data_IF_443537470884
#
_entry.id   IF_443537470884
#
_cell.length_a   1.000
_cell.length_b   1.000
_cell.length_c   1.000
_cell.angle_alpha   90.00
_cell.angle_beta   90.00
_cell.angle_gamma   90.00
#
_symmetry.space_group_name_H-M   'P 1'
#
loop_
_entity.id
_entity.type
_entity.pdbx_description
1 polymer ?
#
# COMPACT_ATOMS: atom_id res chain seq x y z
N UNK A 1 -4.81 -9.78 -26.91
CA UNK A 1 -5.14 -9.27 -25.74
C UNK A 1 -7.11 -8.93 -24.89
N UNK A 2 -7.56 -8.39 -25.52
CA UNK A 2 -9.06 -8.29 -25.34
C UNK A 2 -10.00 -9.13 -25.06
N UNK A 3 -9.46 -11.20 -26.21
CA UNK A 3 -10.07 -11.94 -26.15
C UNK A 3 -9.48 -12.65 -24.38
N UNK A 4 -8.45 -13.03 -24.33
CA UNK A 4 -7.42 -13.01 -23.20
C UNK A 4 -8.24 -12.97 -21.95
N UNK A 5 -8.28 -11.35 -21.99
CA UNK A 5 -9.26 -10.62 -20.97
C UNK A 5 -10.59 -11.17 -20.65
N UNK A 6 -11.55 -11.63 -21.86
CA UNK A 6 -12.74 -11.80 -21.47
C UNK A 6 -12.70 -13.10 -20.97
N UNK A 7 -11.72 -14.01 -21.61
CA UNK A 7 -11.72 -15.52 -21.46
C UNK A 7 -11.42 -15.57 -19.89
N UNK A 8 -10.91 -14.53 -19.42
CA UNK A 8 -10.24 -15.08 -18.00
C UNK A 8 -11.73 -14.29 -16.82
N UNK A 9 -12.25 -13.36 -17.16
CA UNK A 9 -13.30 -13.15 -16.81
C UNK A 9 -14.34 -14.16 -16.94
N UNK A 10 -14.59 -15.26 -17.70
CA UNK A 10 -15.36 -15.85 -18.22
C UNK A 10 -14.89 -17.35 -17.25
N UNK A 11 -13.95 -17.55 -16.91
CA UNK A 11 -13.38 -18.83 -16.35
C UNK A 11 -13.46 -18.11 -14.40
N UNK A 12 -13.44 -16.63 -14.45
CA UNK A 12 -13.70 -16.25 -13.20
C UNK A 12 -14.83 -16.35 -12.63
N UNK A 13 -15.87 -16.46 -13.42
CA UNK A 13 -17.58 -16.41 -13.43
C UNK A 13 -18.02 -17.73 -13.28
N UNK A 14 -17.38 -18.85 -13.97
CA UNK A 14 -17.94 -19.96 -14.20
C UNK A 14 -17.63 -21.04 -13.20
N UNK A 15 -15.79 -20.43 -12.25
CA UNK A 15 -15.78 -21.28 -11.48
C UNK A 15 -16.30 -21.03 -10.24
N UNK A 16 -16.73 -21.94 -9.31
CA UNK A 16 -17.51 -21.83 -8.26
C UNK A 16 -17.30 -21.35 -6.94
N UNK A 17 -15.62 -22.06 -6.50
CA UNK A 17 -14.52 -21.49 -5.81
C UNK A 17 -14.04 -20.34 -6.07
N UNK A 18 -13.91 -19.73 -7.23
CA UNK A 18 -13.31 -18.24 -7.63
C UNK A 18 -14.38 -17.44 -7.68
N UNK A 19 -15.49 -17.31 -7.84
CA UNK A 19 -16.77 -16.84 -7.89
C UNK A 19 -17.20 -16.37 -6.50
N UNK A 20 -17.13 -17.78 -5.31
CA UNK A 20 -17.48 -17.54 -3.99
C UNK A 20 -16.57 -16.86 -3.34
N UNK A 21 -14.91 -16.66 -3.45
CA UNK A 21 -14.43 -15.44 -3.25
C UNK A 21 -14.72 -14.08 -3.65
N UNK A 22 -14.34 -14.11 -4.87
CA UNK A 22 -14.85 -12.93 -5.41
C UNK A 22 -15.64 -12.23 -4.89
N UNK A 23 -16.68 -12.70 -4.68
CA UNK A 23 -18.40 -12.22 -4.18
C UNK A 23 -18.15 -11.83 -2.70
N UNK A 24 -17.22 -12.66 -2.13
CA UNK A 24 -17.06 -12.87 -0.73
C UNK A 24 -16.52 -11.31 -0.58
N UNK A 25 -15.64 -10.67 -1.67
CA UNK A 25 -14.49 -9.22 -1.61
C UNK A 25 -15.58 -7.85 -1.98
N UNK A 26 -16.77 -8.62 -3.12
CA UNK A 26 -17.51 -7.70 -3.59
C UNK A 26 -18.22 -7.29 -2.03
N UNK A 27 -19.08 -8.41 -1.21
CA UNK A 27 -20.19 -8.01 -0.34
C UNK A 27 -19.26 -7.33 1.04
N UNK A 28 -17.51 -7.75 1.42
CA UNK A 28 -16.92 -6.84 2.28
C UNK A 28 -16.75 -5.87 1.78
N UNK A 29 -16.82 -5.20 0.36
CA UNK A 29 -16.41 -3.95 -0.29
C UNK A 29 -17.92 -3.01 -0.01
N UNK A 30 -19.05 -3.44 0.08
CA UNK A 30 -20.38 -2.97 0.26
C UNK A 30 -20.32 -2.52 1.89
N UNK A 31 -19.99 -3.55 2.42
CA UNK A 31 -20.12 -3.47 4.18
C UNK A 31 -19.17 -1.81 4.70
N UNK A 32 -18.00 -1.58 3.91
CA UNK A 32 -16.91 -1.26 3.65
C UNK A 32 -17.39 0.47 3.59
N UNK A 33 -17.67 0.44 2.38
CA UNK A 33 -18.75 1.45 1.91
C UNK A 33 -19.89 2.29 2.67
N UNK A 34 -20.44 1.44 3.12
CA UNK A 34 -22.17 1.40 4.06
C UNK A 34 -21.22 1.93 5.50
N UNK A 35 -20.06 1.65 5.59
CA UNK A 35 -19.72 1.94 7.04
C UNK A 35 -18.99 3.80 6.91
N UNK A 36 -18.24 3.62 6.16
CA UNK A 36 -17.56 4.79 5.58
C UNK A 36 -18.60 5.98 5.46
N UNK A 37 -20.42 5.60 5.34
CA UNK A 37 -20.95 7.01 4.94
C UNK A 37 -21.61 7.21 6.29
N UNK A 38 -21.52 6.21 7.88
CA UNK A 38 -22.23 6.61 8.62
C UNK A 38 -21.46 7.59 9.72
N UNK A 39 -22.11 9.22 9.54
CA UNK A 39 -20.95 9.97 10.32
C UNK A 39 -21.03 9.83 12.28
N UNK A 40 -20.08 10.02 12.45
CA UNK A 40 -20.05 10.45 13.70
C UNK A 40 -20.57 11.59 14.28
N UNK A 41 -21.91 11.60 15.45
CA UNK A 41 -22.39 12.79 15.89
C UNK A 41 -21.76 13.64 16.28
N UNK A 42 -22.47 14.44 16.42
CA UNK A 42 -21.97 16.47 16.55
C UNK A 42 -20.87 17.19 15.60
N UNK A 43 -21.24 16.89 14.34
CA UNK A 43 -20.19 17.42 13.32
C UNK A 43 -20.46 18.47 12.24
N UNK A 44 -20.00 19.46 12.15
CA UNK A 44 -20.13 20.06 11.04
C UNK A 44 -19.43 19.88 9.41
N UNK A 45 -20.41 18.93 8.47
CA UNK A 45 -19.37 18.65 7.45
C UNK A 45 -19.18 20.03 6.52
N UNK A 46 -19.77 21.34 6.78
CA UNK A 46 -19.69 22.00 5.80
C UNK A 46 -18.18 22.56 6.50
N UNK A 47 -18.32 23.32 7.53
CA UNK A 47 -16.95 23.30 8.09
C UNK A 47 -15.46 22.50 7.44
N UNK A 48 -15.92 21.01 7.83
CA UNK A 48 -14.98 20.14 7.28
C UNK A 48 -14.24 19.87 5.74
N UNK A 49 -14.91 20.44 4.87
CA UNK A 49 -15.09 20.55 3.10
C UNK A 49 -14.71 21.67 3.10
N UNK A 50 -14.24 22.78 3.66
CA UNK A 50 -13.84 24.15 3.73
C UNK A 50 -12.15 23.76 3.92
N UNK A 51 -11.76 23.51 5.38
CA UNK A 51 -10.49 22.84 5.91
C UNK A 51 -10.23 22.13 5.21
N UNK A 52 -10.44 20.80 4.44
CA UNK A 52 -9.69 19.92 3.83
C UNK A 52 -9.44 20.54 2.25
N UNK A 53 -10.38 21.81 1.88
CA UNK A 53 -9.67 22.22 0.41
C UNK A 53 -8.19 22.75 0.40
N UNK A 54 -8.05 23.38 1.65
CA UNK A 54 -6.48 23.91 1.98
C UNK A 54 -5.30 23.16 2.21
N UNK A 55 -5.67 21.66 2.53
CA UNK A 55 -4.74 20.92 3.26
C UNK A 55 -4.46 19.54 2.43
N UNK A 56 -3.22 19.69 1.58
CA UNK A 56 -2.86 18.90 0.94
C UNK A 56 -2.36 17.18 1.49
N UNK A 57 -2.14 17.65 2.72
CA UNK A 57 -1.61 16.22 3.79
C UNK A 57 -3.33 15.67 4.05
N UNK A 58 -4.42 16.34 4.31
CA UNK A 58 -5.50 15.72 4.58
C UNK A 58 -6.07 15.52 3.33
N UNK A 59 -6.00 15.55 2.57
CA UNK A 59 -6.68 15.22 1.22
C UNK A 59 -6.10 13.58 0.96
N UNK A 60 -4.42 13.70 0.88
CA UNK A 60 -3.76 12.36 1.00
C UNK A 60 -4.55 11.32 2.11
N UNK A 61 -4.69 11.88 3.44
CA UNK A 61 -5.35 10.74 4.53
C UNK A 61 -6.93 10.54 3.45
N UNK A 62 -7.82 11.29 3.36
CA UNK A 62 -8.50 11.43 2.76
C UNK A 62 -9.19 9.97 2.13
N UNK A 63 -7.85 10.04 0.94
CA UNK A 63 -7.70 9.04 0.41
C UNK A 63 -7.52 7.89 0.52
N UNK A 64 -6.49 7.93 1.72
CA UNK A 64 -6.21 6.04 2.57
C UNK A 64 -7.41 6.32 3.67
N UNK A 65 -8.57 6.57 3.85
CA UNK A 65 -9.39 6.49 5.13
C UNK A 65 -10.73 6.09 3.79
N UNK A 66 -10.63 5.96 2.62
CA UNK A 66 -11.99 5.89 1.79
C UNK A 66 -13.09 6.91 1.59
N UNK A 67 -12.57 8.32 1.42
CA UNK A 67 -13.36 9.22 1.54
C UNK A 67 -14.36 9.38 3.35
N UNK A 68 -13.48 8.74 3.89
CA UNK A 68 -14.44 7.97 5.45
C UNK A 68 -13.53 9.32 6.02
N UNK A 69 -12.34 10.05 6.01
CA UNK A 69 -12.51 11.53 6.60
C UNK A 69 -13.03 12.69 6.34
N UNK A 70 -13.61 12.37 4.78
CA UNK A 70 -14.32 13.53 3.86
C UNK A 70 -15.68 13.53 4.93
N UNK A 71 -16.65 12.73 5.33
CA UNK A 71 -17.57 12.76 5.67
C UNK A 71 -17.52 12.61 7.13
N UNK A 72 -16.39 12.40 8.29
CA UNK A 72 -15.64 12.33 9.53
C UNK A 72 -17.11 10.98 9.52
N UNK A 73 -16.84 9.57 9.24
CA UNK A 73 -17.49 8.63 9.37
C UNK A 73 -17.16 8.13 10.42
N UNK A 74 -17.37 6.71 11.18
CA UNK A 74 -16.82 6.26 11.81
C UNK A 74 -15.36 5.30 11.19
N UNK A 75 -15.41 5.51 10.42
CA UNK A 75 -14.10 4.99 9.83
C UNK A 75 -12.96 5.93 9.42
N UNK A 76 -13.47 7.44 9.90
CA UNK A 76 -12.15 8.79 9.50
C UNK A 76 -10.94 7.98 9.26
N UNK A 77 -9.94 7.32 10.18
CA UNK A 77 -8.52 7.22 10.21
C UNK A 77 -8.48 5.75 9.34
N UNK A 78 -9.24 5.07 8.88
CA UNK A 78 -9.11 3.96 7.91
C UNK A 78 -8.37 2.65 8.33
N UNK A 79 -7.42 1.99 7.58
CA UNK A 79 -6.87 1.31 7.92
C UNK A 79 -5.45 1.50 8.32
N UNK A 80 -5.03 2.77 8.32
CA UNK A 80 -4.14 3.29 8.92
C UNK A 80 -3.23 3.03 10.23
N UNK A 81 -4.25 2.84 11.57
CA UNK A 81 -3.13 2.63 12.49
C UNK A 81 -3.23 0.99 12.21
N UNK A 82 -3.22 0.19 11.29
CA UNK A 82 -2.96 -1.22 11.18
C UNK A 82 -1.71 -1.45 10.23
N UNK A 83 -1.67 -0.45 9.39
CA UNK A 83 -0.67 -0.01 8.48
C UNK A 83 0.36 0.02 9.34
N UNK A 84 0.41 1.05 10.00
CA UNK A 84 1.51 1.68 10.78
C UNK A 84 2.15 0.66 11.72
N UNK A 85 1.14 -0.32 12.44
CA UNK A 85 1.76 -0.99 13.40
C UNK A 85 2.12 -2.69 12.77
N UNK A 86 1.56 -3.07 11.41
CA UNK A 86 2.61 -4.05 10.40
C UNK A 86 3.52 -3.37 10.28
N UNK A 87 4.00 -2.13 9.51
CA UNK A 87 5.67 -1.52 9.48
C UNK A 87 6.09 -1.69 10.85
N UNK A 88 5.68 -1.02 11.77
CA UNK A 88 6.52 -1.53 13.12
C UNK A 88 6.96 -2.62 13.16
N UNK A 89 5.89 -3.87 12.89
CA UNK A 89 6.22 -5.06 13.32
C UNK A 89 7.42 -5.68 12.40
N UNK A 90 7.37 -5.29 11.12
CA UNK A 90 8.01 -5.22 9.73
C UNK A 90 9.73 -4.82 10.22
N UNK A 91 10.03 -3.60 10.69
CA UNK A 91 10.83 -3.03 11.01
C UNK A 91 11.76 -3.72 12.20
N UNK A 92 10.89 -4.20 13.21
CA UNK A 92 11.54 -5.03 14.36
C UNK A 92 11.95 -6.30 14.24
N UNK A 93 11.73 -6.81 12.67
CA UNK A 93 11.98 -7.97 12.53
C UNK A 93 13.63 -7.61 11.89
N UNK A 94 14.16 -6.66 11.64
CA UNK A 94 15.67 -6.50 11.50
C UNK A 94 16.61 -6.16 12.63
N UNK A 95 15.95 -5.68 14.06
CA UNK A 95 16.39 -5.60 14.88
C UNK A 95 16.66 -6.63 15.82
N UNK A 96 15.43 -7.46 15.59
CA UNK A 96 14.96 -8.64 16.75
C UNK A 96 15.09 -9.72 15.92
N UNK A 97 15.95 -10.80 16.04
CA UNK A 97 16.72 -11.78 15.12
C UNK A 97 15.45 -13.29 15.37
N UNK A 98 15.25 -13.25 16.57
CA UNK A 98 13.33 -14.14 17.03
C UNK A 98 12.29 -13.62 16.00
N UNK A 99 12.18 -12.30 16.16
CA UNK A 99 10.72 -11.88 14.88
C UNK A 99 11.14 -12.15 13.52
N UNK A 100 11.99 -12.13 13.02
CA UNK A 100 12.99 -12.88 11.61
C UNK A 100 12.69 -14.23 11.11
N UNK A 101 13.07 -15.05 12.16
CA UNK A 101 13.03 -16.38 12.69
C UNK A 101 11.44 -16.82 12.31
N UNK A 102 10.43 -16.05 13.35
CA UNK A 102 8.63 -16.11 13.33
C UNK A 102 8.30 -16.19 11.59
N UNK A 103 9.08 -14.58 11.08
CA UNK A 103 8.37 -14.13 9.96
C UNK A 103 9.00 -15.20 8.56
N UNK A 104 9.72 -15.77 8.84
CA UNK A 104 10.56 -16.16 7.60
C UNK A 104 10.78 -18.29 7.86
N UNK A 105 11.12 -18.69 8.77
CA UNK A 105 11.24 -19.92 9.29
C UNK A 105 10.36 -20.59 9.68
N UNK A 106 9.45 -19.93 10.37
CA UNK A 106 8.71 -20.84 11.08
C UNK A 106 7.01 -21.12 10.38
N UNK A 107 7.45 -20.88 8.68
CA UNK A 107 6.10 -21.08 8.02
C UNK A 107 5.11 -20.12 8.23
N UNK A 108 3.90 -20.55 7.85
CA UNK A 108 2.46 -20.56 8.13
C UNK A 108 1.87 -20.24 9.32
N UNK A 109 2.51 -20.91 10.53
CA UNK A 109 2.24 -20.48 11.77
C UNK A 109 3.00 -19.40 12.38
N UNK A 110 4.13 -19.63 12.15
CA UNK A 110 4.83 -17.84 12.46
C UNK A 110 4.21 -16.86 12.07
N UNK A 111 4.10 -16.86 10.63
CA UNK A 111 3.50 -16.09 9.67
C UNK A 111 2.32 -15.14 10.95
N UNK A 112 0.92 -16.09 11.14
CA UNK A 112 0.11 -15.93 11.98
C UNK A 112 -0.12 -15.42 13.03
N UNK A 113 1.23 -15.99 14.13
CA UNK A 113 1.76 -15.27 14.96
C UNK A 113 2.28 -13.31 15.03
N UNK A 114 3.42 -13.39 14.25
CA UNK A 114 3.71 -12.05 13.55
C UNK A 114 2.21 -11.29 13.66
N UNK A 115 1.23 -12.06 12.94
CA UNK A 115 0.19 -10.79 12.31
C UNK A 115 -0.52 -10.72 13.47
N UNK A 116 -0.19 -11.62 14.52
CA UNK A 116 -1.14 -11.63 15.77
C UNK A 116 -0.47 -10.49 16.87
N UNK A 117 0.96 -10.03 16.74
CA UNK A 117 1.36 -9.04 17.54
C UNK A 117 1.09 -7.91 16.39
N UNK A 118 0.77 -7.82 15.13
CA UNK A 118 0.84 -6.50 14.36
C UNK A 118 -0.43 -5.98 15.21
N UNK A 119 -1.77 -7.32 15.12
CA UNK A 119 -3.25 -6.51 15.76
C UNK A 119 -3.25 -6.18 17.16
N UNK A 120 -2.23 -6.10 18.18
CA UNK A 120 -1.84 -6.35 19.50
C UNK A 120 -1.53 -4.71 19.52
N UNK A 121 -0.45 -4.49 18.80
CA UNK A 121 -0.16 -3.09 18.40
C UNK A 121 -1.05 -2.30 17.82
N UNK A 122 -2.06 -2.78 16.80
CA UNK A 122 -3.18 -2.06 15.92
C UNK A 122 -3.78 -1.12 16.83
N UNK A 123 -4.31 -2.44 18.37
CA UNK A 123 -5.63 -1.62 19.11
C UNK A 123 -4.75 -0.04 19.89
N UNK A 124 -3.78 0.05 20.34
CA UNK A 124 -3.35 0.99 21.19
C UNK A 124 -3.41 2.44 20.29
N UNK A 125 -2.39 1.87 18.82
CA UNK A 125 -2.65 2.62 17.42
C UNK A 125 -3.54 3.47 17.44
N UNK A 126 -5.01 3.22 17.30
CA UNK A 126 -5.61 3.43 16.83
C UNK A 126 -6.66 4.24 17.63
N UNK A 127 -6.16 4.01 18.91
CA UNK A 127 -7.03 5.10 20.16
C UNK A 127 -6.11 5.92 20.30
N UNK A 128 -4.78 6.26 19.95
CA UNK A 128 -3.92 7.21 19.82
C UNK A 128 -4.37 8.30 18.82
N UNK A 129 -4.69 7.67 17.51
CA UNK A 129 -4.59 7.88 16.39
C UNK A 129 -5.80 8.83 16.46
N UNK A 130 -7.02 8.13 16.52
CA UNK A 130 -8.58 8.96 17.25
C UNK A 130 -8.66 9.92 18.22
N UNK A 131 -7.86 9.85 19.18
CA UNK A 131 -7.74 10.40 19.95
C UNK A 131 -7.32 12.06 19.45
N UNK A 132 -5.93 11.95 18.41
CA UNK A 132 -4.97 13.04 18.20
C UNK A 132 -5.56 13.64 16.97
N UNK A 133 -6.81 12.96 16.07
CA UNK A 133 -7.47 13.52 15.04
C UNK A 133 -8.43 14.43 15.34
N UNK A 134 -9.05 13.86 16.64
CA UNK A 134 -10.17 14.43 17.01
C UNK A 134 -10.03 15.58 17.92
N UNK A 135 -8.78 15.91 18.80
CA UNK A 135 -8.30 17.02 19.39
C UNK A 135 -7.57 18.11 18.40
N UNK A 136 -7.08 17.60 17.23
CA UNK A 136 -6.43 18.14 15.53
C UNK A 136 -8.30 18.74 15.08
N UNK A 137 -8.83 18.18 14.87
CA UNK A 137 -10.09 18.79 14.14
C UNK A 137 -10.97 19.60 15.57
N UNK A 138 -10.99 19.86 16.53
CA UNK A 138 -11.52 20.57 17.37
C UNK A 138 -10.91 21.56 17.33
N UNK A 139 -9.31 21.48 18.05
CA UNK A 139 -8.56 22.81 17.52
C UNK A 139 -9.09 23.84 16.41
N UNK A 140 -9.22 23.72 14.86
CA UNK A 140 -9.35 23.94 13.95
C UNK A 140 -10.82 24.14 13.87
N UNK A 141 -11.86 24.19 15.03
CA UNK A 141 -12.93 24.72 14.85
C UNK A 141 -14.21 23.60 14.34
N UNK A 142 -13.66 22.58 13.65
CA UNK A 142 -14.41 21.49 12.94
C UNK A 142 -15.57 20.69 13.40
N UNK A 143 -15.32 20.31 14.85
CA UNK A 143 -15.79 19.60 16.03
C UNK A 143 -16.46 20.89 17.05
N UNK A 144 -17.53 21.08 17.41
CA UNK A 144 -17.66 21.70 18.35
C UNK A 144 -17.40 21.32 19.81
N UNK A 145 -17.46 22.21 21.04
CA UNK A 145 -17.03 22.12 22.11
C UNK A 145 -18.06 20.66 22.65
N UNK A 146 -17.54 19.38 22.04
CA UNK A 146 -18.63 18.32 22.64
C UNK A 146 -17.88 18.24 24.35
N UNK A 147 -18.59 17.22 25.26
CA UNK A 147 -18.88 17.31 26.40
C UNK A 147 -17.41 16.14 26.67
N UNK A 148 -16.83 15.85 27.38
CA UNK A 148 -15.73 15.37 27.94
C UNK A 148 -16.03 13.61 27.73
N UNK A 149 -17.56 13.25 27.83
CA UNK A 149 -18.14 11.71 27.65
C UNK A 149 -18.07 12.07 26.04
N UNK A 150 -18.58 12.56 25.33
CA UNK A 150 -19.05 12.63 24.05
C UNK A 150 -17.59 12.56 23.51
N UNK A 151 -16.86 13.22 24.11
CA UNK A 151 -15.45 13.21 23.18
C UNK A 151 -15.00 11.45 23.48
N UNK A 152 -14.29 11.16 24.49
CA UNK A 152 -13.87 9.85 24.40
C UNK A 152 -15.24 8.56 23.95
N UNK A 153 -16.74 8.68 24.27
CA UNK A 153 -17.38 8.25 22.88
C UNK A 153 -17.29 8.22 21.61
N UNK A 154 -16.91 9.28 21.36
CA UNK A 154 -16.59 9.25 19.93
C UNK A 154 -15.10 8.64 19.61
N UNK A 155 -14.07 8.78 20.33
CA UNK A 155 -12.48 8.22 20.21
C UNK A 155 -12.69 6.63 20.07
N UNK A 156 -13.74 6.05 21.52
CA UNK A 156 -14.00 4.60 21.02
C UNK A 156 -14.39 4.37 19.66
N UNK A 157 -15.73 5.10 19.63
CA UNK A 157 -16.19 4.75 17.74
C UNK A 157 -15.68 5.04 16.97
N UNK A 158 -14.62 5.78 16.81
CA UNK A 158 -14.09 5.59 15.72
C UNK A 158 -12.57 4.60 15.69
N UNK A 159 -12.22 4.33 16.87
CA UNK A 159 -10.88 3.07 17.42
C UNK A 159 -11.67 2.00 16.94
N UNK A 160 -13.12 1.74 17.04
CA UNK A 160 -13.86 0.36 17.24
C UNK A 160 -13.94 0.04 15.64
N UNK A 161 -14.12 1.69 14.73
CA UNK A 161 -14.54 1.64 13.44
C UNK A 161 -13.14 0.88 12.42
N UNK A 162 -11.95 1.85 13.13
CA UNK A 162 -10.64 0.91 12.56
C UNK A 162 -10.54 -0.22 12.88
N UNK A 163 -10.61 -0.43 14.23
CA UNK A 163 -10.35 -2.22 14.07
C UNK A 163 -11.56 -3.19 13.28
N UNK A 164 -12.65 -2.40 13.48
CA UNK A 164 -13.49 -3.33 12.33
C UNK A 164 -13.36 -3.39 10.89
N UNK A 165 -13.10 -2.26 10.51
CA UNK A 165 -11.76 -2.82 9.35
C UNK A 165 -10.30 -3.25 8.93
N UNK A 166 -9.96 -3.27 9.96
CA UNK A 166 -8.55 -4.22 9.80
C UNK A 166 -9.22 -5.73 10.06
N UNK A 167 -10.28 -5.91 10.70
CA UNK A 167 -10.81 -7.67 10.86
C UNK A 167 -11.48 -7.59 9.31
N UNK A 168 -12.22 -7.10 9.07
CA UNK A 168 -12.47 -7.08 7.27
C UNK A 168 -11.54 -7.76 6.49
N UNK A 169 -10.95 -6.31 6.48
CA UNK A 169 -9.37 -6.76 5.91
C UNK A 169 -8.72 -8.28 5.77
N UNK A 170 -8.89 -8.40 6.81
CA UNK A 170 -8.23 -9.58 7.29
C UNK A 170 -8.97 -10.72 6.75
N UNK A 171 -10.52 -10.50 7.05
CA UNK A 171 -11.54 -11.84 5.90
C UNK A 171 -11.12 -12.00 4.96
N UNK A 172 -11.29 -10.63 4.30
CA UNK A 172 -10.88 -10.37 2.98
C UNK A 172 -9.40 -10.88 2.31
N UNK A 173 -8.64 -11.32 3.00
CA UNK A 173 -7.42 -11.71 2.92
C UNK A 173 -7.31 -13.42 3.32
N UNK A 174 -8.29 -13.85 3.96
CA UNK A 174 -8.50 -15.19 3.99
C UNK A 174 -9.18 -16.13 3.81
N UNK A 175 -10.55 -15.32 2.66
CA UNK A 175 -11.56 -15.70 2.32
C UNK A 175 -11.53 -15.34 0.85
N UNK A 176 -11.42 -13.81 0.75
CA UNK A 176 -10.93 -13.56 -0.80
C UNK A 176 -10.35 -13.67 -1.44
N UNK A 177 -9.63 -12.66 -2.70
CA UNK A 177 -8.75 -12.89 -3.67
C UNK A 177 -7.66 -11.81 -3.50
N UNK A 178 -6.34 -11.78 -3.23
CA UNK A 178 -6.01 -10.87 -2.51
C UNK A 178 -5.08 -10.58 -1.49
N UNK A 179 -4.96 -9.18 -1.24
CA UNK A 179 -4.32 -8.36 -0.04
C UNK A 179 -5.56 -7.82 0.42
N UNK A 180 -6.11 -8.12 1.89
CA UNK A 180 -7.34 -7.18 1.87
C UNK A 180 -7.47 -5.75 2.15
N UNK A 181 -5.98 -5.64 3.08
CA UNK A 181 -5.73 -4.16 3.04
C UNK A 181 -5.59 -3.18 1.57
N UNK A 182 -4.95 -3.92 0.76
CA UNK A 182 -4.64 -3.09 -0.20
C UNK A 182 -5.99 -3.09 -1.22
N UNK A 183 -6.77 -3.66 -1.05
CA UNK A 183 -7.98 -3.64 -1.64
C UNK A 183 -8.84 -2.85 -1.17
N UNK A 184 -9.04 -2.48 0.41
CA UNK A 184 -9.63 -1.82 1.01
C UNK A 184 -9.16 -0.22 0.24
N UNK A 185 -7.82 0.20 0.56
CA UNK A 185 -6.96 1.44 -0.11
C UNK A 185 -7.41 1.51 -1.27
N UNK A 186 -7.61 0.70 -1.99
CA UNK A 186 -8.07 0.51 -3.40
C UNK A 186 -9.71 0.72 -3.77
N UNK A 187 -10.57 0.37 -3.03
CA UNK A 187 -11.78 0.79 -2.88
C UNK A 187 -12.02 1.91 -2.63
N UNK A 188 -11.44 2.68 -1.60
CA UNK A 188 -11.17 3.84 -0.94
C UNK A 188 -11.03 4.92 -2.14
N UNK A 189 -9.71 4.36 -2.71
CA UNK A 189 -9.64 5.83 -4.14
C UNK A 189 -10.52 5.47 -5.07
N UNK A 190 -11.11 3.82 -5.51
CA UNK A 190 -11.91 3.91 -6.85
C UNK A 190 -13.35 4.52 -6.57
N UNK A 191 -13.55 4.83 -4.77
CA UNK A 191 -14.84 5.28 -4.78
C UNK A 191 -14.91 6.59 -4.25
N UNK A 192 -14.05 7.27 -4.92
CA UNK A 192 -13.68 8.93 -5.33
C UNK A 192 -13.43 9.23 -6.57
N UNK A 193 -13.13 8.14 -7.57
CA UNK A 193 -13.27 8.44 -8.93
C UNK A 193 -14.51 9.32 -9.45
N UNK A 194 -15.49 8.58 -8.90
CA UNK A 194 -17.09 8.98 -9.55
C UNK A 194 -17.32 10.71 -9.40
N UNK A 195 -16.98 10.58 -8.15
CA UNK A 195 -17.71 12.44 -7.83
C UNK A 195 -16.66 13.43 -8.27
N UNK A 196 -14.89 12.87 -8.26
CA UNK A 196 -14.10 13.75 -9.39
C UNK A 196 -14.36 13.78 -10.50
N UNK A 197 -14.86 12.71 -10.95
CA UNK A 197 -15.20 12.57 -13.07
C UNK A 197 -16.73 13.54 -12.79
N UNK A 198 -17.87 13.78 -12.19
CA UNK A 198 -18.83 13.77 -11.71
C UNK A 198 -18.76 15.59 -11.63
N UNK A 199 -17.67 15.94 -10.72
CA UNK A 199 -17.66 17.21 -10.73
C UNK A 199 -16.76 17.69 -11.43
N UNK A 200 -15.53 17.52 -12.63
CA UNK A 200 -15.07 17.66 -13.64
C UNK A 200 -15.90 17.79 -15.03
N UNK A 201 -17.25 17.10 -15.05
CA UNK A 201 -18.04 17.10 -16.56
C UNK A 201 -18.68 18.33 -16.08
N UNK A 202 -19.33 18.89 -14.87
CA UNK A 202 -20.26 19.74 -14.22
C UNK A 202 -19.31 21.36 -14.31
N UNK A 203 -18.29 21.28 -14.11
CA UNK A 203 -17.17 22.74 -13.69
C UNK A 203 -16.47 22.48 -15.21
N UNK A 204 -16.93 21.70 -16.13
CA UNK A 204 -15.94 22.18 -17.54
C UNK A 204 -16.40 23.10 -18.36
N UNK A 205 -15.17 23.83 -18.47
CA UNK A 205 -14.98 25.06 -19.22
C UNK A 205 -14.38 24.82 -19.82
N UNK A 206 -14.22 25.32 -21.48
CA UNK A 206 -13.52 25.11 -23.03
C UNK A 206 -11.66 25.69 -22.11
N UNK A 207 -11.67 26.74 -21.40
CA UNK A 207 -10.69 27.20 -20.90
C UNK A 207 -9.78 25.93 -20.28
N UNK A 208 -10.20 24.81 -19.67
CA UNK A 208 -9.49 24.29 -18.98
C UNK A 208 -9.24 22.61 -20.02
N UNK A 209 -9.50 23.02 -21.57
CA UNK A 209 -9.46 21.76 -22.16
C UNK A 209 -7.63 21.75 -22.11
N UNK A 210 -6.75 22.10 -22.00
CA UNK A 210 -5.71 21.92 -21.80
C UNK A 210 -4.91 21.37 -20.77
N UNK A 211 -5.84 21.65 -19.23
CA UNK A 211 -5.12 21.13 -18.12
C UNK A 211 -6.15 19.74 -18.32
N UNK A 212 -7.17 19.44 -18.71
CA UNK A 212 -8.00 17.91 -18.87
C UNK A 212 -6.46 16.78 -19.87
N UNK A 213 -6.21 17.34 -20.43
CA UNK A 213 -5.76 16.82 -21.54
C UNK A 213 -4.39 16.73 -21.07
N UNK A 214 -3.70 17.22 -20.41
CA UNK A 214 -2.31 17.01 -19.44
C UNK A 214 -2.88 16.14 -18.45
N UNK A 215 -3.75 16.30 -17.81
CA UNK A 215 -3.65 15.03 -16.68
C UNK A 215 -4.35 14.05 -17.08
N UNK A 216 -5.31 13.56 -18.30
CA UNK A 216 -4.83 12.40 -18.90
C UNK A 216 -3.37 11.95 -19.37
N UNK A 217 -3.04 12.85 -19.92
CA UNK A 217 -1.38 12.52 -20.45
C UNK A 217 -0.31 11.68 -19.51
N UNK A 218 -0.71 12.71 -18.52
CA UNK A 218 0.43 12.30 -17.05
C UNK A 218 -0.30 11.14 -16.74
N UNK A 219 -1.53 10.72 -16.50
CA UNK A 219 -2.70 9.18 -15.92
C UNK A 219 -2.24 8.38 -17.08
N UNK A 220 -1.92 8.18 -17.93
CA UNK A 220 -1.65 7.66 -18.86
C UNK A 220 -0.20 7.09 -18.86
N UNK A 221 1.15 7.81 -18.79
CA UNK A 221 1.88 8.25 -19.23
C UNK A 221 2.66 7.12 -17.23
N UNK A 222 1.99 7.20 -16.15
CA UNK A 222 2.58 7.44 -15.03
C UNK A 222 1.49 5.27 -15.00
N UNK A 223 0.34 5.43 -15.42
CA UNK A 223 -0.18 3.78 -15.84
C UNK A 223 0.66 2.98 -16.51
N UNK A 224 1.22 3.26 -17.48
CA UNK A 224 2.44 2.57 -18.72
C UNK A 224 3.55 2.46 -17.69
N UNK A 225 4.35 3.29 -17.25
CA UNK A 225 5.31 3.67 -16.43
C UNK A 225 4.82 2.34 -15.55
N UNK A 226 4.23 2.23 -14.95
CA UNK A 226 4.11 1.00 -13.45
C UNK A 226 3.23 -0.19 -14.05
N UNK A 227 2.99 -0.38 -15.16
CA UNK A 227 2.56 -1.39 -15.90
C UNK A 227 4.26 -2.24 -16.73
N UNK A 228 5.03 -1.38 -17.15
CA UNK A 228 6.46 -1.68 -17.83
C UNK A 228 7.07 -2.17 -16.77
N UNK A 229 7.25 -1.25 -15.28
CA UNK A 229 7.67 -1.93 -13.91
C UNK A 229 7.60 -3.46 -13.55
N UNK A 230 6.37 -3.25 -13.58
CA UNK A 230 5.97 -4.51 -12.87
C UNK A 230 5.67 -5.44 -13.31
N UNK A 231 5.82 -5.39 -14.56
CA UNK A 231 5.69 -6.73 -15.52
C UNK A 231 7.20 -7.07 -15.74
N UNK A 232 7.88 -6.26 -15.76
CA UNK A 232 9.41 -6.70 -16.02
C UNK A 232 10.16 -7.46 -14.98
N UNK A 233 10.80 -8.65 -15.40
CA UNK A 233 11.52 -9.87 -14.54
C UNK A 233 12.96 -10.02 -15.45
N UNK A 234 13.53 -10.25 -14.79
CA UNK A 234 14.81 -10.77 -14.66
C UNK A 234 14.81 -12.55 -14.66
N UNK A 235 14.83 -13.43 -15.66
CA UNK A 235 15.13 -15.20 -15.80
C UNK A 235 16.20 -15.43 -15.53
N UNK A 236 16.33 -16.28 -14.28
CA UNK A 236 17.54 -16.70 -13.90
C UNK A 236 17.41 -18.22 -13.95
N UNK A 237 17.97 -18.55 -15.17
CA UNK A 237 17.88 -20.23 -15.78
C UNK A 237 18.62 -21.21 -14.16
N UNK A 238 17.23 -21.93 -14.13
CA UNK A 238 17.73 -23.34 -13.08
C UNK A 238 17.73 -24.22 -13.81
N UNK A 239 18.55 -25.36 -13.24
CA UNK A 239 18.72 -26.87 -13.72
C UNK A 239 18.24 -27.54 -12.76
N UNK A 240 17.03 -28.89 -13.02
CA UNK A 240 17.39 -29.14 -11.81
C UNK A 240 18.16 -30.81 -12.03
N UNK A 241 18.67 -31.07 -10.90
CA UNK A 241 19.38 -32.24 -11.02
C UNK A 241 18.88 -33.58 -11.83
N UNK A 242 19.80 -33.55 -13.01
CA UNK A 242 19.89 -35.20 -13.61
C UNK A 242 19.81 -36.61 -12.64
N UNK A 243 18.84 -37.16 -12.79
CA UNK A 243 18.81 -38.68 -12.30
C UNK A 243 19.68 -40.22 -13.79
N UNK A 244 20.93 -39.82 -13.32
CA UNK A 244 21.45 -40.98 -14.28
C UNK A 244 21.04 -42.79 -13.78
N UNK A 245 20.41 -43.46 -14.45
CA UNK A 245 20.08 -44.42 -14.57
C UNK A 245 20.52 -45.25 -15.59
N UNK A 246 21.87 -46.19 -15.37
CA UNK A 246 22.12 -47.21 -16.24
C UNK A 246 22.79 -45.74 -17.54
N UNK A 247 22.41 -46.17 -18.99
CA UNK A 247 22.93 -45.57 -20.07
C UNK A 247 22.35 -44.35 -20.54
N UNK A 248 21.13 -44.53 -19.74
CA UNK A 248 20.29 -43.28 -20.25
C UNK A 248 20.01 -42.03 -18.94
N UNK A 249 20.30 -40.76 -19.83
CA UNK A 249 20.26 -39.19 -19.18
C UNK A 249 18.97 -39.18 -19.26
N UNK A 250 17.60 -39.74 -18.39
CA UNK A 250 16.54 -39.29 -18.12
C UNK A 250 16.77 -37.90 -17.20
N UNK A 251 15.57 -36.90 -17.82
CA UNK A 251 15.57 -35.45 -16.86
C UNK A 251 16.77 -34.14 -17.54
N UNK A 252 16.55 -33.10 -16.86
CA UNK A 252 17.67 -31.94 -16.73
C UNK A 252 16.78 -31.19 -17.48
N UNK A 253 15.35 -30.94 -17.40
CA UNK A 253 14.22 -29.63 -17.97
C UNK A 253 15.25 -28.17 -17.41
N UNK A 254 15.55 -27.70 -18.03
CA UNK A 254 15.51 -26.28 -17.68
C UNK A 254 15.21 -25.24 -17.84
N UNK A 255 14.86 -24.90 -16.64
CA UNK A 255 13.47 -23.65 -16.28
C UNK A 255 14.15 -22.41 -15.75
N UNK A 256 13.50 -21.65 -15.67
CA UNK A 256 13.79 -20.48 -14.94
C UNK A 256 13.28 -19.91 -14.11
N UNK A 257 14.06 -18.98 -12.38
CA UNK A 257 13.48 -18.47 -11.63
C UNK A 257 13.35 -17.11 -12.16
N UNK A 258 12.01 -16.28 -12.31
CA UNK A 258 11.77 -15.10 -12.49
C UNK A 258 12.12 -14.30 -11.17
N UNK A 259 13.12 -13.30 -11.42
CA UNK A 259 12.84 -12.52 -10.19
C UNK A 259 12.29 -10.89 -11.00
N UNK A 260 11.36 -10.65 -10.63
CA UNK A 260 10.82 -9.36 -11.16
C UNK A 260 10.98 -8.07 -10.57
N UNK A 261 11.28 -6.72 -11.43
CA UNK A 261 12.28 -5.58 -10.90
C UNK A 261 11.49 -5.24 -10.41
N UNK A 262 9.79 -4.97 -9.72
CA UNK A 262 9.68 -4.56 -8.48
C UNK A 262 8.96 -5.61 -8.21
N UNK A 263 9.58 -6.20 -6.87
CA UNK A 263 9.08 -7.59 -6.43
C UNK A 263 8.64 -6.69 -5.00
N UNK A 264 8.50 -5.71 -4.79
CA UNK A 264 7.84 -5.37 -3.17
C UNK A 264 6.32 -4.31 -3.76
N UNK A 265 5.66 -4.68 -4.73
CA UNK A 265 5.14 -4.24 -5.15
C UNK A 265 3.91 -2.98 -4.87
N UNK A 266 3.44 -2.62 -3.93
CA UNK A 266 2.92 -1.65 -3.60
C UNK A 266 3.37 -1.20 -2.27
N UNK A 267 3.83 -1.75 -1.23
CA UNK A 267 3.65 -1.82 -0.07
C UNK A 267 4.76 -0.67 0.20
N UNK A 268 6.56 -1.02 -0.53
CA UNK A 268 7.49 0.35 0.00
C UNK A 268 6.52 1.73 -0.54
N UNK A 269 5.78 2.35 -1.35
CA UNK A 269 5.28 3.39 -1.44
C UNK A 269 4.25 3.86 -0.08
N UNK A 270 3.35 2.69 0.00
CA UNK A 270 2.32 3.01 1.31
C UNK A 270 3.32 3.32 2.93
N UNK A 271 4.09 2.51 2.68
CA UNK A 271 5.06 2.79 3.80
C UNK A 271 5.69 4.02 4.14
N UNK A 272 6.27 4.35 3.01
CA UNK A 272 7.28 5.92 2.72
C UNK A 272 5.66 6.80 3.23
N UNK A 273 4.94 6.64 2.77
CA UNK A 273 3.56 7.89 2.94
C UNK A 273 3.36 7.48 4.36
N UNK A 274 3.05 6.44 5.19
CA UNK A 274 2.41 6.58 6.21
C UNK A 274 4.00 6.60 7.45
N UNK A 275 5.14 6.29 6.87
CA UNK A 275 6.47 7.21 7.87
C UNK A 275 6.48 8.62 7.68
N UNK A 276 6.27 9.03 6.59
CA UNK A 276 5.87 10.73 6.69
C UNK A 276 4.92 11.41 7.39
N UNK A 277 3.75 10.36 7.45
CA UNK A 277 2.06 11.03 7.94
C UNK A 277 2.45 11.17 9.30
N UNK A 278 3.14 9.76 9.76
CA UNK A 278 3.41 9.83 11.33
C UNK A 278 4.12 11.12 12.23
N UNK A 279 5.13 11.57 11.70
CA UNK A 279 5.61 12.88 12.48
C UNK A 279 5.04 14.11 12.22
N UNK A 280 4.97 13.94 10.71
CA UNK A 280 3.33 15.64 10.80
C UNK A 280 2.70 15.29 11.60
N UNK A 281 1.92 14.64 11.93
CA UNK A 281 0.62 14.10 12.21
C UNK A 281 1.05 14.79 14.25
N UNK A 282 2.27 14.17 14.49
CA UNK A 282 2.76 15.20 15.91
C UNK A 282 3.13 16.05 16.33
N UNK A 283 3.95 16.39 14.74
CA UNK A 283 4.11 17.74 14.79
C UNK A 283 3.39 18.75 14.78
N UNK A 284 2.51 18.97 14.01
CA UNK A 284 0.86 19.76 13.90
C UNK A 284 0.63 19.43 14.88
N UNK A 285 -0.08 18.07 16.24
CA UNK A 285 -0.61 18.32 16.86
C UNK A 285 0.19 19.04 18.09
N UNK A 286 1.74 18.94 18.41
CA UNK A 286 2.89 19.34 19.62
C UNK A 286 2.70 21.17 19.08
N UNK A 287 2.70 21.79 17.78
CA UNK A 287 2.60 22.83 17.54
C UNK A 287 1.64 23.76 18.17
N UNK A 288 0.55 23.37 18.18
CA UNK A 288 -0.55 23.78 19.08
C UNK A 288 -0.20 23.83 20.87
N UNK A 289 0.41 22.94 21.04
CA UNK A 289 0.89 23.61 22.48
C UNK A 289 1.04 24.74 23.29
N UNK A 290 0.72 24.59 23.90
CA UNK A 290 1.04 25.85 25.14
C UNK A 290 2.34 26.47 25.49
N UNK A 291 3.07 24.97 25.69
CA UNK A 291 4.78 24.93 26.07
C UNK A 291 5.74 25.89 25.03
N UNK A 292 5.88 26.63 24.40
CA UNK A 292 6.99 27.29 23.85
C UNK A 292 7.98 26.70 23.10
N UNK A 293 8.72 26.23 24.09
CA UNK A 293 9.51 24.89 23.83
C UNK A 293 9.31 23.73 23.10
N UNK A 294 8.01 23.33 23.19
CA UNK A 294 7.70 22.21 22.29
C UNK A 294 7.19 22.65 20.88
N UNK A 295 5.97 23.77 21.09
CA UNK A 295 5.68 24.40 19.66
C UNK A 295 6.40 24.50 19.15
N UNK A 296 7.43 25.58 19.34
CA UNK A 296 8.44 26.52 18.47
C UNK A 296 9.12 25.08 17.30
N UNK A 297 10.04 24.12 18.04
CA UNK A 297 10.40 23.09 17.09
C UNK A 297 9.70 22.05 16.24
N UNK A 298 8.26 21.62 16.73
CA UNK A 298 7.04 20.91 16.15
C UNK A 298 6.60 21.92 15.08
N UNK A 299 6.14 23.39 15.09
CA UNK A 299 5.89 24.76 14.22
C UNK A 299 7.37 24.31 12.89
N UNK A 300 8.42 24.32 13.08
CA UNK A 300 9.42 24.38 12.47
C UNK A 300 9.25 22.71 11.37
N UNK A 301 9.26 22.08 12.22
CA UNK A 301 8.49 20.24 11.49
C UNK A 301 7.82 20.25 10.61
N UNK A 302 6.44 20.80 11.01
CA UNK A 302 5.26 20.84 10.10
C UNK A 302 5.49 21.81 9.48
N UNK A 303 6.38 22.80 8.98
CA UNK A 303 6.37 23.90 8.28
C UNK A 303 7.18 23.46 7.25
N UNK A 304 8.44 21.95 7.80
CA UNK A 304 9.73 21.87 7.07
C UNK A 304 8.70 20.98 6.06
N UNK A 305 8.11 19.88 6.50
CA UNK A 305 6.95 18.97 5.99
C UNK A 305 5.69 19.47 5.11
N UNK A 306 5.45 20.44 4.98
CA UNK A 306 4.39 21.30 4.34
C UNK A 306 5.29 22.17 3.02
N UNK A 307 6.71 21.92 3.09
CA UNK A 307 7.42 22.93 1.65
C UNK A 307 7.17 21.65 0.65
N UNK A 308 6.76 21.60 -0.38
CA UNK A 308 6.49 20.86 -1.33
C UNK A 308 8.25 19.83 -1.88
N UNK A 309 8.73 20.60 -2.09
CA UNK A 309 10.29 20.18 -1.78
C UNK A 309 10.89 19.08 -1.55
N UNK A 310 10.91 19.89 -0.18
CA UNK A 310 11.72 18.83 1.14
C UNK A 310 11.02 17.95 1.32
N UNK A 311 8.94 17.75 1.12
CA UNK A 311 8.31 16.80 0.83
C UNK A 311 8.82 15.72 -0.05
N UNK A 312 8.58 16.07 -1.08
CA UNK A 312 8.79 15.51 -2.35
C UNK A 312 10.36 14.51 -2.49
N UNK A 313 11.18 15.52 -1.91
CA UNK A 313 13.02 15.14 -1.69
C UNK A 313 12.67 13.79 -0.61
N UNK A 314 12.02 14.23 0.82
CA UNK A 314 12.17 12.87 1.67
C UNK A 314 11.30 11.83 1.37
N UNK A 315 10.06 12.03 0.27
CA UNK A 315 9.30 10.80 -0.14
C UNK A 315 9.82 10.07 -0.78
N UNK A 316 10.97 10.42 -2.19
CA UNK A 316 11.77 10.08 -2.85
C UNK A 316 12.42 9.06 -1.92
N UNK A 317 13.45 9.42 -1.57
CA UNK A 317 14.28 9.13 -0.41
C UNK A 317 13.80 7.77 0.51
N UNK A 318 12.76 8.15 0.96
CA UNK A 318 12.33 7.04 1.88
C UNK A 318 11.35 5.91 0.97
N UNK A 319 10.83 6.02 -0.43
CA UNK A 319 10.19 5.04 -1.14
C UNK A 319 11.76 4.55 -1.55
N UNK A 320 12.76 5.09 -1.63
CA UNK A 320 13.90 4.05 -2.38
C UNK A 320 14.74 3.38 -1.29
N UNK A 321 14.48 3.70 -0.36
CA UNK A 321 14.90 3.26 1.03
C UNK A 321 13.98 1.68 1.48
N UNK A 322 12.25 1.91 1.48
CA UNK A 322 11.61 0.97 1.93
C UNK A 322 11.43 0.17 0.52
N UNK A 323 11.82 0.72 -0.52
CA UNK A 323 12.10 -0.15 -1.83
C UNK A 323 13.46 -1.41 -1.77
N UNK A 324 14.41 -1.45 -1.01
CA UNK A 324 15.46 -1.87 -0.62
C UNK A 324 15.08 -3.03 1.08
N UNK A 325 14.50 -2.35 1.48
CA UNK A 325 14.22 -2.54 2.98
C UNK A 325 13.31 -4.03 2.62
N UNK A 326 12.22 -3.46 1.95
CA UNK A 326 10.92 -4.48 1.73
C UNK A 326 11.61 -5.56 1.31
N UNK A 327 12.37 -5.47 0.11
CA UNK A 327 12.87 -6.77 -1.13
C UNK A 327 13.74 -7.45 -0.50
N UNK A 328 14.73 -6.75 0.93
CA UNK A 328 15.74 -7.80 1.51
C UNK A 328 15.30 -8.68 2.60
N UNK A 329 14.03 -7.97 3.25
CA UNK A 329 13.35 -8.88 3.60
C UNK A 329 12.57 -10.22 3.17
N UNK A 330 12.08 -9.64 2.38
CA UNK A 330 11.10 -10.53 1.47
C UNK A 330 11.80 -11.46 0.41
N UNK A 331 12.75 -11.27 -0.26
CA UNK A 331 13.79 -12.03 -0.93
C UNK A 331 15.07 -12.29 0.10
N UNK A 332 15.12 -12.94 0.57
CA UNK A 332 16.65 -13.59 1.13
C UNK A 332 17.10 -14.59 0.42
N UNK A 333 18.83 -14.30 -0.51
CA UNK A 333 19.28 -15.00 -1.28
C UNK A 333 19.64 -16.23 -0.30
N UNK A 334 19.88 -16.43 0.99
CA UNK A 334 20.28 -17.52 1.66
C UNK A 334 19.14 -18.86 1.75
N UNK A 335 18.20 -18.06 1.98
CA UNK A 335 17.00 -18.81 1.87
C UNK A 335 16.29 -19.52 0.89
N UNK A 336 16.51 -18.71 -0.58
CA UNK A 336 16.21 -19.28 -1.93
C UNK A 336 17.28 -20.24 -2.66
N UNK A 337 18.34 -19.79 -2.01
CA UNK A 337 19.73 -20.83 -2.42
C UNK A 337 19.60 -22.19 -1.80
N UNK A 338 19.16 -22.44 -0.42
CA UNK A 338 19.04 -23.46 0.71
C UNK A 338 17.43 -24.22 -0.23
N UNK A 339 16.48 -23.29 -0.53
CA UNK A 339 15.27 -24.03 -1.08
C UNK A 339 15.64 -24.42 -2.63
N UNK A 340 16.48 -24.10 -3.54
CA UNK A 340 17.09 -24.57 -4.52
C UNK A 340 17.75 -25.91 -4.66
N UNK A 341 18.58 -25.70 -3.46
CA UNK A 341 19.29 -26.89 -3.14
C UNK A 341 18.37 -28.18 -2.42
N UNK A 342 17.64 -27.43 -1.76
CA UNK A 342 16.72 -29.08 -1.43
C UNK A 342 16.12 -29.57 -2.17
N UNK A 343 15.55 -28.53 -3.55
CA UNK A 343 14.78 -29.35 -4.41
C UNK A 343 15.55 -29.75 -5.49
N UNK A 344 17.22 -29.95 -5.19
CA UNK A 344 17.63 -30.44 -6.11
C UNK A 344 17.93 -29.74 -7.80
N UNK A 345 18.15 -28.55 -7.29
CA UNK A 345 17.86 -27.58 -8.64
C UNK A 345 19.10 -26.62 -8.37
N UNK A 346 20.13 -25.92 -9.63
CA UNK A 346 20.76 -25.47 -9.62
C UNK A 346 21.06 -24.21 -11.07
N UNK A 347 21.56 -23.16 -10.46
CA UNK A 347 22.03 -22.23 -11.53
C UNK A 347 23.35 -22.92 -12.58
N UNK A 348 23.44 -22.73 -13.52
CA UNK A 348 24.34 -22.96 -14.34
C UNK A 348 25.77 -22.12 -14.14
N UNK A 349 26.68 -23.03 -13.53
CA UNK A 349 27.91 -22.49 -13.87
C UNK A 349 28.17 -21.57 -12.49
N UNK A 350 27.73 -22.05 -11.80
CA UNK A 350 27.82 -21.64 -9.89
C UNK A 350 27.73 -22.79 -9.15
N UNK A 351 28.14 -23.16 -7.96
CA UNK A 351 28.72 -24.44 -7.05
C UNK A 351 27.20 -24.11 -6.10
N UNK A 352 26.11 -24.81 -5.58
CA UNK A 352 24.96 -25.10 -5.10
C UNK A 352 25.48 -24.61 -3.62
N UNK A 353 24.86 -23.89 -2.96
CA UNK A 353 25.22 -23.25 -1.39
C UNK A 353 25.27 -21.43 -1.53
N UNK A 354 26.47 -21.62 -0.73
CA UNK A 354 27.58 -20.16 -0.61
C UNK A 354 27.37 -19.50 -2.05
N UNK A 355 27.49 -19.64 -2.35
CA UNK A 355 28.00 -18.85 -3.94
C UNK A 355 26.88 -18.83 -4.85
N UNK A 356 25.85 -19.72 -4.62
CA UNK A 356 24.46 -19.70 -5.44
C UNK A 356 23.88 -18.15 -4.55
N UNK A 357 24.16 -18.01 -3.13
CA UNK A 357 23.35 -17.51 -2.66
C UNK A 357 23.93 -15.83 -2.77
N UNK A 358 25.08 -15.55 -3.26
CA UNK A 358 26.21 -14.82 -3.00
C UNK A 358 25.46 -13.77 -4.47
N UNK A 359 25.24 -14.85 -5.67
CA UNK A 359 25.20 -14.87 -7.24
C UNK A 359 23.60 -14.31 -6.91
N UNK A 360 22.83 -14.78 -6.19
CA UNK A 360 21.50 -14.12 -6.34
C UNK A 360 21.30 -12.87 -5.41
N UNK A 361 22.11 -12.46 -4.73
CA UNK A 361 22.15 -11.74 -3.68
C UNK A 361 22.93 -10.24 -4.68
N UNK A 362 24.09 -10.41 -5.37
CA UNK A 362 24.34 -9.67 -6.87
C UNK A 362 23.17 -9.17 -7.42
N UNK A 363 22.58 -9.87 -8.10
CA UNK A 363 21.52 -9.72 -9.09
C UNK A 363 20.28 -8.98 -8.21
N UNK A 364 20.00 -9.62 -6.78
CA UNK A 364 18.42 -8.90 -6.58
C UNK A 364 18.83 -7.32 -6.26
N UNK A 365 20.17 -7.11 -5.59
CA UNK A 365 20.44 -5.70 -5.21
C UNK A 365 20.28 -4.70 -6.65
N UNK A 366 21.13 -5.53 -7.76
CA UNK A 366 21.26 -4.54 -9.07
C UNK A 366 20.19 -4.34 -9.55
N UNK A 367 19.09 -5.37 -9.26
CA UNK A 367 17.85 -4.97 -10.21
C UNK A 367 17.11 -4.17 -9.02
N UNK A 368 17.03 -4.36 -7.52
CA UNK A 368 16.56 -3.53 -6.60
C UNK A 368 16.61 -1.88 -6.62
N UNK A 369 18.07 -1.69 -7.22
CA UNK A 369 18.35 -0.44 -7.97
C UNK A 369 17.42 0.31 -8.97
N UNK A 370 17.19 -0.49 -10.02
CA UNK A 370 16.47 0.31 -10.84
C UNK A 370 15.21 0.42 -10.32
N UNK A 371 14.45 -0.61 -9.93
CA UNK A 371 13.38 -0.60 -9.68
C UNK A 371 12.71 0.33 -8.03
N UNK A 372 13.69 0.37 -7.48
CA UNK A 372 13.74 1.82 -6.41
C UNK A 372 13.67 3.28 -6.75
N UNK A 373 14.98 3.33 -7.77
CA UNK A 373 14.66 4.61 -8.45
C UNK A 373 13.93 4.61 -9.44
N UNK A 374 13.18 3.74 -10.43
CA UNK A 374 12.16 4.20 -11.00
C UNK A 374 10.25 4.64 -10.19
N UNK A 375 10.54 3.62 -9.26
CA UNK A 375 9.35 4.13 -8.35
C UNK A 375 9.63 5.04 -7.53
N UNK A 376 10.55 5.21 -7.05
CA UNK A 376 10.88 6.36 -6.74
C UNK A 376 10.68 7.68 -7.11
N UNK A 377 10.71 7.51 -8.67
CA UNK A 377 10.80 8.89 -9.58
C UNK A 377 8.89 8.95 -9.81
N UNK A 378 8.64 7.66 -10.11
CA UNK A 378 7.22 7.83 -10.11
C UNK A 378 6.40 8.53 -9.15
N UNK A 379 6.67 8.17 -8.12
CA UNK A 379 6.14 8.38 -6.66
C UNK A 379 6.22 10.01 -6.68
N UNK A 380 7.01 10.52 -7.08
CA UNK A 380 7.17 12.04 -7.34
C UNK A 380 7.00 12.93 -8.15
N UNK A 381 6.71 12.08 -9.15
CA UNK A 381 6.11 12.91 -10.96
C UNK A 381 5.06 13.42 -10.20
N UNK A 382 3.73 13.13 -9.87
CA UNK A 382 2.71 14.05 -9.41
C UNK A 382 3.30 14.98 -9.08
N UNK A 383 4.30 15.25 -7.52
CA UNK A 383 4.39 16.33 -7.24
C UNK A 383 5.15 17.37 -8.00
N UNK A 384 5.92 16.71 -8.61
CA UNK A 384 6.65 17.92 -9.43
C UNK A 384 5.97 18.41 -10.68
N UNK A 385 4.60 17.52 -11.19
CA UNK A 385 4.00 17.83 -12.33
C UNK A 385 2.83 18.96 -11.55
N UNK A 386 2.42 19.05 -10.62
CA UNK A 386 1.65 19.94 -9.65
C UNK A 386 2.87 21.44 -9.10
N UNK A 387 4.03 21.00 -9.37
CA UNK A 387 4.94 22.08 -8.87
C UNK A 387 5.34 23.48 -10.29
N UNK A 388 4.93 22.29 -11.37
CA UNK A 388 4.90 22.63 -12.57
C UNK A 388 3.32 23.43 -13.13
N UNK A 389 2.76 23.11 -13.05
CA UNK A 389 1.03 23.20 -13.31
C UNK A 389 0.49 24.21 -12.54
N UNK A 390 0.81 24.23 -11.24
CA UNK A 390 0.08 24.83 -9.75
C UNK A 390 -1.36 23.85 -9.69
N UNK A 391 -1.58 22.77 -10.14
CA UNK A 391 -3.10 22.25 -10.42
C UNK A 391 -2.80 21.11 -9.10
N UNK A 392 -3.03 21.13 -8.04
CA UNK A 392 -3.11 20.35 -6.82
C UNK A 392 -3.76 18.99 -7.01
N UNK A 393 -4.71 18.84 -7.60
CA UNK A 393 -5.47 17.81 -7.98
C UNK A 393 -4.60 16.46 -8.76
N UNK A 394 -3.57 17.46 -9.59
CA UNK A 394 -2.65 15.83 -10.00
C UNK A 394 -1.84 15.19 -9.13
N UNK A 395 -1.58 16.15 -8.13
CA UNK A 395 -0.32 15.19 -6.79
C UNK A 395 -1.71 13.91 -6.47
N UNK A 396 -2.39 14.34 -5.99
CA UNK A 396 -3.53 13.47 -5.30
C UNK A 396 -4.01 12.73 -5.95
N UNK A 397 -4.59 12.61 -7.11
CA UNK A 397 -4.90 11.80 -8.66
C UNK A 397 -4.12 11.08 -8.95
N UNK A 398 -2.63 11.59 -8.66
CA UNK A 398 -0.94 10.34 -9.52
C UNK A 398 -0.77 9.31 -8.37
N UNK A 399 -0.80 9.73 -7.06
CA UNK A 399 -0.03 8.87 -6.21
C UNK A 399 -1.18 8.01 -5.73
N UNK A 400 -2.65 8.42 -5.88
CA UNK A 400 -3.97 7.64 -5.53
C UNK A 400 -3.78 6.61 -7.28
N UNK A 401 -3.51 6.57 -8.40
CA UNK A 401 -3.27 6.24 -9.21
C UNK A 401 -2.08 5.35 -9.33
N UNK A 402 -1.39 5.33 -9.33
CA UNK A 402 0.06 4.10 -9.00
C UNK A 402 -0.26 2.97 -7.86
N UNK A 403 -1.25 3.34 -6.52
CA UNK A 403 -1.89 2.70 -5.59
C UNK A 403 -2.94 1.66 -6.79
N UNK A 404 -3.53 2.32 -7.14
CA UNK A 404 -4.67 1.36 -7.74
C UNK A 404 -4.24 0.76 -9.05
N UNK A 405 -3.28 0.82 -9.55
CA UNK A 405 -3.36 -0.18 -11.04
C UNK A 405 -2.06 -0.95 -10.43
N UNK A 406 -1.35 -1.05 -9.93
CA UNK A 406 -0.45 -1.62 -8.93
C UNK A 406 -1.29 -2.79 -7.90
N UNK A 407 -2.15 -2.43 -7.20
CA UNK A 407 -3.26 -3.63 -6.54
C UNK A 407 -3.72 -4.31 -7.59
N UNK A 408 -4.60 -3.59 -8.42
CA UNK A 408 -5.28 -4.15 -9.56
C UNK A 408 -4.09 -5.32 -10.25
N UNK A 409 -3.08 -5.30 -10.81
CA UNK A 409 -2.06 -6.32 -11.17
C UNK A 409 -1.97 -7.35 -10.15
N UNK A 410 -1.27 -7.43 -8.63
CA UNK A 410 -1.29 -8.15 -7.80
C UNK A 410 -2.62 -9.19 -7.82
N UNK A 411 -3.77 -8.29 -7.86
CA UNK A 411 -5.11 -9.05 -7.61
C UNK A 411 -5.21 -10.18 -8.63
N UNK A 412 -4.64 -9.27 -10.02
CA UNK A 412 -4.71 -10.18 -11.62
C UNK A 412 -3.84 -11.51 -11.57
N UNK A 413 -2.77 -11.21 -11.15
CA UNK A 413 -1.20 -12.13 -11.25
C UNK A 413 -1.87 -13.18 -10.17
N UNK A 414 -3.01 -12.90 -8.82
CA UNK A 414 -3.23 -13.82 -8.15
C UNK A 414 -4.52 -14.75 -8.33
N UNK A 415 -5.16 -14.15 -8.94
CA UNK A 415 -6.40 -15.15 -9.70
C UNK A 415 -5.45 -15.97 -10.79
N UNK A 416 -5.05 -15.33 -11.47
CA UNK A 416 -3.89 -15.78 -12.78
C UNK A 416 -3.54 -17.16 -12.11
N UNK A 417 -2.45 -16.86 -10.96
CA UNK A 417 -1.86 -18.41 -10.11
C UNK A 417 -3.07 -19.30 -9.73
N UNK A 418 -3.62 -19.31 -9.25
CA UNK A 418 -5.06 -19.87 -8.98
C UNK A 418 -5.94 -20.92 -9.97
N UNK A 419 -5.60 -20.18 -10.76
CA UNK A 419 -6.17 -20.79 -12.14
C UNK A 419 -5.46 -21.40 -12.66
N UNK A 420 -4.23 -21.45 -13.08
CA UNK A 420 -3.44 -22.01 -13.24
C UNK A 420 -2.41 -23.39 -12.57
N UNK A 421 -2.97 -23.22 -11.23
CA UNK A 421 -2.92 -24.78 -10.61
C UNK A 421 -4.08 -25.68 -10.80
N UNK A 422 -5.25 -25.13 -11.37
CA UNK A 422 -6.57 -25.81 -11.85
C UNK A 422 -6.19 -26.38 -13.12
N UNK A 423 -5.77 -25.69 -14.14
CA UNK A 423 -5.29 -26.37 -15.60
C UNK A 423 -3.91 -27.54 -15.73
N UNK A 424 -3.42 -27.57 -14.41
CA UNK A 424 -2.78 -29.06 -14.70
C UNK A 424 -3.58 -29.94 -13.14
#
# INVERSE_FOLDING_TARGET
MWEAFVRKVKLVIEDEALRGRVLFVLAALVVFRLLATIPIPGIDALALQNYLGGNQFLGLLNIFSGGGFSNLSIMMIGVAPYITAAIVMQLSTVLFPKLKAMYQEEGESGRARFMQYARYLTVPLAFIQAFGFLVLLRQNGIVPELDTLQFFANVFVIAAGALLLMWIGELITEFGVGNGVSLLIFAGIVAALPSAIAQLLFTFDISQIPTYLALVAVGAVITAGVVFITEAERPIPVTYARRVRGMRVLGGISTYLPIRVNQSGVMPIIFALSFLLFPQMIATFLAQSPLSWVAGPAAAVAAALGNMWIYGTLYFLLVFVFTYFYTAITFEPNQIAKNLQKNGAFIPGVRPGGNTAEHLGDIITRITLVGALFLGFLAVLPIILQGITGITAITIGGTALLIVVSVVLDVVKKIDAQTSIREY
#
